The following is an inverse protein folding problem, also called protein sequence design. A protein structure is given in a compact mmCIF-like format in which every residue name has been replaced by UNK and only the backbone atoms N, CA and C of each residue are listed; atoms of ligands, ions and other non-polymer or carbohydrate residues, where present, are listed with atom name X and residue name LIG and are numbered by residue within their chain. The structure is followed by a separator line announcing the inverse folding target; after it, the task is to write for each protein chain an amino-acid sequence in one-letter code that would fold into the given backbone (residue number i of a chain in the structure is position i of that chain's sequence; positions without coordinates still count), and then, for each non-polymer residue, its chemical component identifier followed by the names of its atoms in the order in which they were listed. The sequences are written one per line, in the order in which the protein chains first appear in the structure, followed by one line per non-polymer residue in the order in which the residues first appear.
data_IF_713221838252
#
_entry.id   IF_713221838252
#
_cell.length_a   1.000
_cell.length_b   1.000
_cell.length_c   1.000
_cell.angle_alpha   90.00
_cell.angle_beta   90.00
_cell.angle_gamma   90.00
#
_symmetry.space_group_name_H-M   'P 1'
#
loop_
_entity.id
_entity.type
_entity.pdbx_description
1 polymer ?
#
# COMPACT_ATOMS: atom_id res chain seq x y z
N UNK A 1 14.23 4.42 10.66
CA UNK A 1 13.09 4.14 10.73
C UNK A 1 12.63 4.90 12.47
N UNK A 2 11.31 5.24 12.65
CA UNK A 2 11.15 6.54 13.64
C UNK A 2 11.60 6.10 14.87
N UNK A 3 12.15 7.10 15.35
CA UNK A 3 13.48 6.54 16.97
C UNK A 3 12.38 6.63 17.73
N UNK A 4 11.45 7.15 18.01
CA UNK A 4 9.86 6.79 19.29
C UNK A 4 9.15 6.04 19.18
N UNK A 5 8.49 5.72 18.40
CA UNK A 5 7.47 4.53 18.22
C UNK A 5 7.67 3.81 16.63
N UNK A 6 7.61 2.82 16.48
CA UNK A 6 7.45 1.53 14.94
C UNK A 6 6.32 1.68 14.62
N UNK A 7 5.37 2.14 13.45
CA UNK A 7 4.47 1.56 12.59
C UNK A 7 4.46 0.41 11.25
N UNK A 8 3.78 -0.78 12.06
CA UNK A 8 3.76 -1.91 11.33
C UNK A 8 2.45 -1.75 11.00
N UNK A 9 2.74 -2.35 9.56
CA UNK A 9 1.18 -2.83 8.84
C UNK A 9 1.62 -4.51 8.56
N UNK A 10 0.33 -5.22 9.17
CA UNK A 10 0.40 -6.64 8.63
C UNK A 10 -0.73 -6.31 7.55
N UNK A 11 -0.63 -7.26 6.29
CA UNK A 11 -1.42 -7.64 5.46
C UNK A 11 -2.00 -9.50 5.92
N UNK A 12 -3.36 -9.46 6.73
CA UNK A 12 -3.76 -10.72 7.16
C UNK A 12 -4.09 -11.18 5.87
N UNK A 13 -3.48 -12.78 5.37
CA UNK A 13 -4.21 -13.86 4.76
C UNK A 13 -4.10 -13.12 3.18
N UNK A 14 -3.39 -14.37 2.60
CA UNK A 14 -3.03 -14.44 1.39
C UNK A 14 -3.08 -15.25 0.79
N UNK A 15 -3.43 -15.09 -0.84
CA UNK A 15 -4.00 -16.71 -1.64
C UNK A 15 -3.15 -16.22 -2.92
N UNK A 16 -2.19 -16.63 -2.88
CA UNK A 16 -0.67 -16.65 -4.09
C UNK A 16 -1.68 -16.84 -5.34
N UNK A 17 -1.20 -16.55 -6.64
CA UNK A 17 -2.05 -15.96 -7.81
C UNK A 17 -3.50 -15.23 -7.95
N UNK A 18 -4.14 -14.94 -6.30
CA UNK A 18 -5.03 -14.44 -6.35
C UNK A 18 -4.39 -12.60 -5.98
N UNK A 19 -3.78 -12.80 -4.86
CA UNK A 19 -4.02 -11.57 -3.92
C UNK A 19 -2.44 -10.43 -4.92
N UNK A 20 -2.09 -11.34 -4.97
CA UNK A 20 -0.40 -11.10 -5.60
C UNK A 20 -0.13 -9.64 -5.62
N UNK A 21 -1.02 -8.71 -6.96
CA UNK A 21 -0.75 -7.73 -6.96
C UNK A 21 -1.72 -7.04 -5.76
N UNK A 22 -2.61 -7.03 -5.24
CA UNK A 22 -3.19 -6.07 -3.55
C UNK A 22 -2.62 -6.27 -2.60
N UNK A 23 -1.54 -7.64 -2.40
CA UNK A 23 -0.71 -7.42 -1.45
C UNK A 23 0.91 -6.76 -1.98
N UNK A 24 1.30 -6.59 -2.71
CA UNK A 24 2.52 -5.59 -3.26
C UNK A 24 1.89 -4.39 -3.60
N UNK A 25 0.74 -3.84 -3.70
CA UNK A 25 0.20 -2.72 -3.53
C UNK A 25 -0.29 -2.31 -1.92
N UNK A 26 -0.26 -3.60 -0.86
CA UNK A 26 -0.35 -3.12 0.36
C UNK A 26 0.75 -2.60 0.89
N UNK A 27 2.05 -3.46 0.83
CA UNK A 27 3.25 -3.20 1.14
C UNK A 27 4.02 -1.82 0.36
N UNK A 28 3.90 -1.74 -1.26
CA UNK A 28 4.09 0.03 -1.24
C UNK A 28 3.51 1.02 -0.43
N UNK A 29 1.88 0.97 -0.43
CA UNK A 29 1.41 1.69 -0.25
C UNK A 29 2.10 2.24 1.67
N UNK A 30 2.22 1.33 2.39
CA UNK A 30 2.74 1.49 3.54
C UNK A 30 4.02 1.80 3.63
N UNK A 31 5.27 1.63 2.82
CA UNK A 31 6.08 2.31 2.29
C UNK A 31 6.09 3.83 1.88
N UNK A 32 5.43 3.99 1.41
CA UNK A 32 5.32 5.04 0.82
C UNK A 32 4.44 6.36 1.61
N UNK A 33 3.66 5.97 2.59
CA UNK A 33 2.93 6.68 3.95
C UNK A 33 3.39 6.48 5.06
N UNK A 34 4.74 5.91 5.26
CA UNK A 34 5.57 6.62 6.56
C UNK A 34 5.27 4.80 7.36
N UNK A 35 5.27 4.13 6.86
CA UNK A 35 5.40 3.14 7.71
C UNK A 35 6.34 2.30 7.97
N UNK A 36 7.01 1.79 8.69
CA UNK A 36 8.34 1.73 9.38
C UNK A 36 9.05 -0.16 8.76
N UNK A 37 7.65 -0.69 8.39
CA UNK A 37 7.65 -2.51 8.06
C UNK A 37 6.02 -2.91 7.76
N UNK A 38 6.26 -3.58 6.70
CA UNK A 38 5.09 -4.32 6.45
C UNK A 38 5.39 -6.14 6.92
N UNK A 39 4.35 -6.43 7.39
CA UNK A 39 4.35 -8.17 7.91
C UNK A 39 3.35 -8.76 7.15
N UNK A 40 3.90 -9.93 6.07
CA UNK A 40 3.35 -10.28 4.75
C UNK A 40 2.97 -12.18 5.47
N UNK A 41 1.66 -12.28 4.81
CA UNK A 41 1.92 -14.06 4.96
C UNK A 41 2.91 -14.56 4.73
N UNK A 42 3.41 -15.72 5.29
CA UNK A 42 4.54 -16.46 4.90
C UNK A 42 4.77 -16.87 3.01
N UNK A 43 3.46 -17.19 2.81
CA UNK A 43 3.10 -17.65 1.18
C UNK A 43 3.12 -16.35 0.37
N UNK A 44 3.43 -14.89 0.81
CA UNK A 44 3.46 -14.05 -0.27
C UNK A 44 4.98 -13.61 -0.75
N UNK A 45 5.23 -14.16 -0.80
CA UNK A 45 6.87 -14.43 -1.71
C UNK A 45 6.95 -13.39 -2.62
N UNK A 46 6.55 -13.55 -3.37
CA UNK A 46 6.60 -12.35 -4.58
C UNK A 46 6.22 -11.49 -4.81
N UNK A 47 5.51 -10.58 -3.42
CA UNK A 47 5.34 -9.40 -2.75
C UNK A 47 5.99 -8.73 -2.42
N UNK A 48 6.81 -10.01 -1.60
CA UNK A 48 8.01 -9.20 -0.50
C UNK A 48 8.97 -8.93 -1.25
N UNK A 49 9.50 -9.74 -2.20
CA UNK A 49 10.77 -9.38 -3.53
C UNK A 49 10.39 -8.29 -3.76
N UNK A 50 9.23 -8.28 -4.54
CA UNK A 50 9.21 -6.72 -5.24
C UNK A 50 9.19 -5.56 -4.61
N UNK A 51 8.55 -5.40 -3.21
CA UNK A 51 8.37 -4.78 -2.17
C UNK A 51 10.16 -4.36 -1.59
N UNK A 52 11.05 -5.83 -2.00
CA UNK A 52 11.89 -5.12 -0.74
C UNK A 52 12.80 -4.54 -2.39
N UNK A 53 12.79 -5.27 -3.71
CA UNK A 53 13.61 -4.69 -4.68
C UNK A 53 12.91 -2.87 -4.92
N UNK A 54 11.96 -2.49 -4.51
CA UNK A 54 11.77 -1.19 -4.81
C UNK A 54 12.63 -0.55 -3.69
N UNK A 55 12.22 -0.79 -2.78
CA UNK A 55 12.88 -0.63 -1.44
C UNK A 55 14.31 -0.19 -1.44
N UNK A 56 15.47 -1.09 -2.16
CA UNK A 56 16.18 -1.31 -2.80
C UNK A 56 16.72 0.35 -3.82
N UNK A 57 16.02 -0.07 -4.58
CA UNK A 57 16.18 1.18 -6.10
C UNK A 57 15.97 2.46 -5.26
N UNK A 58 14.74 2.76 -4.72
CA UNK A 58 14.05 4.13 -3.83
C UNK A 58 14.39 5.30 -2.44
N UNK A 59 15.25 3.80 -2.22
CA UNK A 59 15.73 3.97 -0.74
C UNK A 59 14.44 3.45 0.19
N UNK A 60 14.72 3.70 1.55
CA UNK A 60 14.31 3.79 2.94
C UNK A 60 14.63 4.05 3.62
N UNK A 61 14.56 3.61 4.79
CA UNK A 61 14.09 2.60 5.79
C UNK A 61 12.11 2.14 5.52
N UNK A 62 13.00 0.91 4.99
CA UNK A 62 11.18 0.20 5.38
C UNK A 62 11.51 -1.45 5.11
N UNK A 63 11.25 -2.25 6.28
CA UNK A 63 11.46 -3.64 5.95
C UNK A 63 10.29 -4.18 6.09
N UNK A 64 10.45 -5.86 5.00
CA UNK A 64 9.50 -6.90 5.15
C UNK A 64 9.83 -8.03 5.41
N UNK A 65 8.74 -8.61 6.25
CA UNK A 65 8.53 -9.88 6.83
C UNK A 65 7.76 -10.62 6.36
N UNK A 66 8.08 -11.89 6.50
CA UNK A 66 7.03 -13.26 5.58
C UNK A 66 7.07 -14.21 7.27
N UNK A 67 5.85 -14.15 7.61
CA UNK A 67 5.05 -14.65 8.69
C UNK A 67 4.36 -15.40 8.70
N UNK A 68 4.20 -16.46 9.08
CA UNK A 68 3.00 -18.20 9.25
C UNK A 68 1.71 -17.44 10.40
N UNK A 69 2.34 -16.97 11.56
CA UNK A 69 1.75 -17.04 12.83
C UNK A 69 1.13 -15.44 13.36
N UNK A 70 0.97 -14.98 11.82
CA UNK A 70 -0.12 -13.30 11.93
C UNK A 70 -0.56 -13.39 13.17
N UNK A 71 -1.78 -14.08 13.39
CA UNK A 71 -2.64 -14.71 14.65
C UNK A 71 -1.48 -14.02 15.98
N UNK A 72 -0.84 -15.38 15.95
CA UNK A 72 0.12 -14.66 16.96
C UNK A 72 0.91 -13.34 17.30
N UNK A 73 1.40 -12.86 16.43
CA UNK A 73 1.48 -11.24 16.01
C UNK A 73 1.02 -10.80 16.96
N UNK A 74 -0.55 -10.46 16.18
CA UNK A 74 -1.58 -9.35 16.89
C UNK A 74 -2.06 -9.83 18.24
N UNK A 75 -2.30 -10.88 18.51
CA UNK A 75 -2.51 -11.12 19.79
C UNK A 75 -1.53 -10.75 20.89
N UNK A 76 -0.06 -10.96 20.32
CA UNK A 76 0.36 -10.70 21.65
C UNK A 76 1.57 -9.70 21.32
N UNK A 77 1.23 -7.90 20.20
CA UNK A 77 1.84 -7.41 19.62
C UNK A 77 1.54 -6.12 20.99
N UNK A 78 2.59 -5.89 21.39
CA UNK A 78 3.04 -4.68 22.69
C UNK A 78 2.85 -3.13 22.31
N UNK A 79 1.38 -2.67 21.88
CA UNK A 79 1.18 -1.48 21.48
C UNK A 79 -0.12 -1.17 21.31
N UNK A 80 -0.37 -0.52 19.96
CA UNK A 80 -1.97 -0.14 19.89
C UNK A 80 -1.70 -0.93 18.26
N UNK A 81 -2.87 -1.59 18.55
CA UNK A 81 -3.90 -2.22 17.11
C UNK A 81 -4.81 -1.80 16.82
N UNK A 82 -4.53 -0.77 15.46
CA UNK A 82 -5.86 -0.58 14.65
C UNK A 82 -6.16 -1.88 13.88
N UNK A 83 -7.24 -2.05 13.66
CA UNK A 83 -7.82 -3.30 12.66
C UNK A 83 -8.10 -2.10 11.65
N UNK A 84 -7.92 -2.11 10.82
CA UNK A 84 -8.56 -1.42 9.28
C UNK A 84 -9.79 -2.46 8.60
N UNK A 85 -11.36 -1.83 8.92
CA UNK A 85 -12.74 -2.61 8.44
C UNK A 85 -13.63 -2.02 8.36
N UNK A 86 -14.52 -1.89 7.32
CA UNK A 86 -15.45 -1.23 6.37
C UNK A 86 -16.39 -0.87 7.95
N UNK A 87 -16.38 -2.47 9.01
CA UNK A 87 -17.54 -2.16 10.19
C UNK A 87 -17.16 -1.19 11.55
N UNK A 88 -16.20 -1.06 11.31
CA UNK A 88 -15.22 -0.16 12.56
C UNK A 88 -16.12 1.58 12.59
N UNK A 89 -15.40 1.85 13.42
CA UNK A 89 -15.64 3.48 13.73
C UNK A 89 -15.00 4.09 13.21
N UNK A 90 -15.46 5.26 12.63
CA UNK A 90 -15.47 6.34 11.39
C UNK A 90 -14.09 6.94 11.60
N UNK A 91 -13.29 6.71 10.55
CA UNK A 91 -11.97 7.39 10.86
C UNK A 91 -11.70 8.63 11.44
N UNK A 92 -12.20 10.12 11.19
CA UNK A 92 -12.66 11.28 11.06
C UNK A 92 -12.47 11.38 12.67
N UNK A 93 -13.66 10.22 13.36
CA UNK A 93 -13.38 10.37 14.48
C UNK A 93 -13.01 9.93 15.86
N UNK A 94 -11.96 9.15 15.20
CA UNK A 94 -11.36 8.30 16.19
C UNK A 94 -9.94 8.45 16.20
N UNK A 95 -9.65 9.18 14.29
CA UNK A 95 -7.87 9.75 14.29
C UNK A 95 -7.16 10.20 15.46
N UNK A 96 -8.02 11.04 16.12
CA UNK A 96 -7.18 11.58 17.23
C UNK A 96 -7.08 11.42 18.42
N UNK A 97 -7.30 10.02 19.05
CA UNK A 97 -7.38 9.21 20.22
C UNK A 97 -6.41 8.06 19.55
N UNK A 98 -6.32 7.98 18.28
CA UNK A 98 -5.12 6.80 17.99
C UNK A 98 -3.92 7.72 18.35
N UNK A 99 -3.88 9.07 17.73
CA UNK A 99 -2.75 9.75 17.19
C UNK A 99 -2.28 10.00 18.93
N UNK A 100 -3.05 10.52 20.03
CA UNK A 100 -2.90 10.17 21.17
C UNK A 100 -1.76 8.78 21.43
N UNK A 101 -2.96 7.93 21.61
CA UNK A 101 -2.21 6.95 21.95
C UNK A 101 -1.04 6.41 21.59
N UNK A 102 -0.62 6.54 20.52
CA UNK A 102 0.74 6.47 19.78
C UNK A 102 1.82 7.71 20.42
N UNK A 103 1.54 8.55 20.82
CA UNK A 103 2.26 9.55 20.84
C UNK A 103 2.95 10.63 20.30
N UNK A 104 1.58 11.24 19.02
CA UNK A 104 1.78 11.48 17.65
C UNK A 104 1.63 13.10 18.23
N UNK A 105 0.60 13.67 18.77
CA UNK A 105 -0.06 14.57 18.98
C UNK A 105 1.02 15.06 20.15
N UNK A 106 1.48 16.29 20.75
CA UNK A 106 1.98 16.89 21.63
C UNK A 106 0.75 16.83 23.10
N UNK A 107 0.85 16.52 24.17
CA UNK A 107 -0.53 16.54 25.36
C UNK A 107 -0.37 18.00 25.32
N UNK A 108 -1.62 18.39 25.71
CA UNK A 108 -2.18 19.67 25.79
C UNK A 108 -1.60 20.30 26.90
N UNK A 109 -1.22 18.99 28.25
CA UNK A 109 -0.63 19.23 29.59
C UNK A 109 0.27 18.60 29.56
N UNK A 110 1.48 19.92 30.06
CA UNK A 110 3.19 19.42 30.21
C UNK A 110 2.93 18.56 31.12
N UNK A 111 3.52 17.17 31.04
CA UNK A 111 3.54 16.04 31.96
C UNK A 111 3.07 15.36 32.15
N UNK A 112 1.81 15.07 31.41
CA UNK A 112 0.92 14.07 31.30
C UNK A 112 1.09 12.89 30.36
N UNK A 113 2.19 13.18 28.62
CA UNK A 113 2.25 12.80 27.90
C UNK A 113 2.35 11.56 28.69
N UNK A 114 1.61 10.25 27.79
CA UNK A 114 2.06 9.14 27.99
C UNK A 114 3.19 8.55 26.86
N UNK A 115 4.07 7.41 27.51
CA UNK A 115 5.30 7.28 26.34
C UNK A 115 4.67 6.60 24.89
N UNK A 116 5.47 6.89 24.15
CA UNK A 116 5.09 6.81 22.70
C UNK A 116 4.82 5.29 22.66
N UNK A 117 3.47 4.65 22.14
CA UNK A 117 3.55 3.31 21.65
C UNK A 117 3.70 2.87 20.17
N UNK A 118 4.40 1.78 19.89
CA UNK A 118 4.30 1.24 19.02
C UNK A 118 3.08 1.04 17.79
N UNK A 119 2.75 0.94 17.23
CA UNK A 119 1.20 0.76 15.89
C UNK A 119 1.32 -0.55 14.95
N UNK A 120 0.52 -1.44 15.21
CA UNK A 120 -0.22 -2.39 14.36
C UNK A 120 -1.11 -2.00 13.66
N UNK A 121 -1.32 -2.05 12.22
CA UNK A 121 -2.24 -1.46 11.43
C UNK A 121 -2.25 -2.99 11.15
N UNK A 122 -3.60 -3.48 11.33
CA UNK A 122 -3.98 -4.84 10.60
C UNK A 122 -5.16 -4.52 9.24
N UNK A 123 -4.51 -4.90 8.32
CA UNK A 123 -5.33 -4.77 6.90
C UNK A 123 -5.42 -6.22 6.57
N UNK A 124 -7.45 -6.56 6.25
CA UNK A 124 -7.61 -7.77 5.95
C UNK A 124 -7.87 -8.24 4.59
N UNK A 125 -7.70 -9.57 4.42
CA UNK A 125 -7.83 -10.06 3.00
C UNK A 125 -9.35 -10.67 3.36
N UNK A 126 -9.89 -11.60 2.11
CA UNK A 126 -11.37 -12.38 2.20
C UNK A 126 -11.65 -12.22 3.42
N UNK A 127 -11.03 -13.10 4.53
CA UNK A 127 -11.92 -13.42 5.43
C UNK A 127 -11.12 -13.17 6.63
N UNK A 128 -11.48 -12.15 7.13
CA UNK A 128 -10.44 -11.97 9.07
C UNK A 128 -11.65 -12.46 9.90
N UNK A 129 -10.81 -13.38 10.76
CA UNK A 129 -11.59 -14.08 12.07
C UNK A 129 -12.17 -12.96 13.32
N UNK A 130 -13.00 -13.55 14.10
CA UNK A 130 -13.80 -12.08 14.97
C UNK A 130 -12.37 -12.38 15.92
N UNK A 131 -11.20 -12.77 16.43
CA UNK A 131 -10.18 -13.10 17.27
C UNK A 131 -9.84 -11.82 16.86
N UNK A 132 -9.30 -10.96 15.70
CA UNK A 132 -8.82 -9.87 15.68
C UNK A 132 -9.74 -8.45 15.63
N UNK A 133 -11.29 -8.65 15.14
CA UNK A 133 -11.58 -7.81 15.90
C UNK A 133 -11.50 -7.02 17.47
N UNK A 134 -11.73 -8.37 18.84
CA UNK A 134 -11.45 -8.38 19.83
C UNK A 134 -10.25 -7.75 20.75
N UNK A 135 -9.11 -8.32 19.29
CA UNK A 135 -8.07 -8.18 20.09
C UNK A 135 -8.13 -6.64 19.35
N UNK A 136 -8.00 -6.11 18.48
CA UNK A 136 -7.87 -4.28 18.10
C UNK A 136 -8.15 -3.41 18.99
N UNK A 137 -7.65 -2.82 19.29
CA UNK A 137 -7.56 -1.40 20.66
C UNK A 137 -8.99 -0.31 19.34
N UNK A 138 -8.82 -0.81 18.42
CA UNK A 138 -9.56 0.19 17.82
C UNK A 138 -9.91 -0.74 16.40
N UNK A 139 -11.16 -0.81 15.77
CA UNK A 139 -11.98 -0.93 14.85
C UNK A 139 -11.84 -0.16 14.06
N UNK A 140 -11.80 0.49 12.71
CA UNK A 140 -11.69 1.88 12.18
C UNK A 140 -11.99 1.27 10.61
N UNK A 141 -13.19 2.02 10.32
CA UNK A 141 -13.38 1.98 9.16
C UNK A 141 -12.95 3.73 7.97
N UNK A 142 -12.48 3.64 7.34
CA UNK A 142 -12.09 4.90 6.49
C UNK A 142 -13.35 5.26 5.83
N UNK A 143 -13.82 3.99 5.29
CA UNK A 143 -15.39 4.65 4.95
C UNK A 143 -16.10 3.41 5.74
N UNK A 144 -17.47 3.67 5.90
CA UNK A 144 -18.61 2.43 5.97
C UNK A 144 -18.91 1.69 5.19
N UNK A 145 -17.81 1.89 3.59
CA UNK A 145 -18.82 1.43 2.50
C UNK A 145 -17.52 0.49 2.45
N UNK A 146 -18.35 -0.99 1.56
CA UNK A 146 -16.82 -1.94 0.93
C UNK A 146 -16.07 -1.40 -0.33
N UNK A 147 -14.79 -1.48 0.15
CA UNK A 147 -13.74 -0.79 -1.36
C UNK A 147 -12.78 -1.45 -0.76
N UNK A 148 -11.55 -1.12 -1.26
CA UNK A 148 -9.87 -2.04 -1.40
C UNK A 148 -9.65 -1.62 -0.01
N UNK A 149 -8.63 -2.63 0.84
CA UNK A 149 -7.62 -2.46 1.73
C UNK A 149 -6.64 -1.09 1.28
N UNK A 150 -6.09 -1.40 0.06
CA UNK A 150 -4.94 -0.01 -0.15
C UNK A 150 -6.15 1.22 0.10
N UNK A 151 -6.71 1.38 -0.32
CA UNK A 151 -7.67 2.81 -0.43
C UNK A 151 -7.73 2.94 1.52
N UNK A 152 -8.47 1.71 2.21
CA UNK A 152 -8.51 2.19 3.44
C UNK A 152 -7.15 2.45 4.04
N UNK A 153 -6.09 1.49 4.01
CA UNK A 153 -4.47 2.00 4.45
C UNK A 153 -3.83 2.97 4.23
N UNK A 154 -4.33 3.77 2.74
CA UNK A 154 -4.24 4.86 2.52
C UNK A 154 -4.30 5.96 2.99
N UNK A 155 -5.71 6.41 3.07
CA UNK A 155 -6.70 7.43 3.95
C UNK A 155 -6.04 7.02 5.30
N UNK A 156 -5.78 6.18 6.08
CA UNK A 156 -5.65 6.00 7.19
C UNK A 156 -4.27 6.73 7.42
N UNK A 157 -3.54 5.85 7.24
CA UNK A 157 -1.95 6.60 7.25
C UNK A 157 -2.04 8.23 7.03
N UNK A 158 -2.37 8.41 6.00
CA UNK A 158 -2.40 10.25 5.36
C UNK A 158 -3.53 10.91 7.03
N UNK A 159 -4.35 10.37 7.47
CA UNK A 159 -5.15 11.27 8.61
C UNK A 159 -4.12 10.67 10.25
N UNK A 160 -3.64 9.61 10.04
CA UNK A 160 -2.52 8.98 11.30
C UNK A 160 -1.20 10.39 10.97
N UNK A 161 -0.50 10.96 10.23
CA UNK A 161 0.44 11.58 9.85
C UNK A 161 -0.30 13.18 9.87
N UNK A 162 -1.23 13.39 9.03
CA UNK A 162 -2.01 14.29 8.98
C UNK A 162 -1.00 15.13 7.55
N UNK A 163 -0.59 13.94 6.66
CA UNK A 163 0.37 14.71 5.26
C UNK A 163 2.06 14.74 5.74
N UNK A 164 2.68 14.76 7.10
CA UNK A 164 3.96 14.40 7.42
C UNK A 164 4.75 13.88 6.65
N UNK A 165 4.06 12.52 6.87
CA UNK A 165 4.84 11.50 5.49
C UNK A 165 4.86 12.01 4.12
N UNK A 166 4.41 12.78 3.29
CA UNK A 166 4.47 12.98 1.90
C UNK A 166 6.10 13.55 1.82
N UNK A 167 5.86 14.22 2.41
CA UNK A 167 7.38 15.21 2.64
C UNK A 167 8.89 14.08 3.08
N UNK A 168 8.50 13.44 3.30
CA UNK A 168 9.91 11.99 3.70
C UNK A 168 10.26 11.99 2.69
N UNK A 169 12.24 12.36 3.13
CA UNK A 169 13.33 12.01 2.96
C UNK A 169 13.50 10.43 2.85
N UNK A 170 14.06 10.11 1.85
CA UNK A 170 14.33 8.54 1.31
C UNK A 170 16.24 8.54 1.60
N UNK A 171 16.43 7.91 2.63
CA UNK A 171 17.90 7.23 2.94
C UNK A 171 17.81 6.25 1.97
N UNK A 172 19.40 6.30 1.24
CA UNK A 172 20.00 5.21 1.17
C UNK A 172 19.46 5.05 -0.62
N UNK A 173 18.83 6.00 -1.17
CA UNK A 173 17.91 5.63 -2.82
C UNK A 173 18.83 5.77 -3.68
N UNK A 174 18.88 4.20 -4.93
CA UNK A 174 19.78 4.51 -5.93
C UNK A 174 19.26 5.67 -7.06
N UNK A 175 17.98 5.71 -6.71
CA UNK A 175 17.19 6.62 -7.92
C UNK A 175 16.09 7.70 -7.13
N UNK A 176 15.39 8.64 -7.67
CA UNK A 176 14.83 9.56 -7.03
C UNK A 176 14.02 10.28 -8.31
N UNK A 177 12.29 10.11 -7.90
CA UNK A 177 11.78 11.01 -9.09
C UNK A 177 11.74 12.08 -8.55
N UNK A 178 11.71 12.88 -9.89
CA UNK A 178 11.73 14.65 -9.89
C UNK A 178 10.35 14.79 -9.70
N UNK A 179 9.60 15.54 -9.30
CA UNK A 179 8.47 15.98 -9.88
C UNK A 179 8.31 17.44 -10.76
N UNK A 180 7.55 16.57 -11.77
CA UNK A 180 7.08 18.15 -12.76
C UNK A 180 5.74 17.85 -13.41
N UNK A 181 5.66 19.20 -14.09
CA UNK A 181 4.18 19.44 -14.31
C UNK A 181 3.45 18.43 -15.55
N UNK A 182 4.35 18.16 -16.13
CA UNK A 182 4.48 17.16 -17.28
C UNK A 182 5.73 16.30 -17.39
N UNK A 183 5.69 14.93 -17.66
CA UNK A 183 7.55 14.28 -17.57
C UNK A 183 7.09 12.70 -16.62
N UNK A 184 8.47 12.20 -16.75
CA UNK A 184 8.80 11.38 -16.25
C UNK A 184 10.47 11.01 -15.87
N UNK A 185 10.62 12.09 -15.47
CA UNK A 185 11.87 12.45 -14.83
C UNK A 185 12.43 11.35 -13.49
N UNK A 186 13.35 10.40 -14.09
CA UNK A 186 14.41 9.67 -12.63
C UNK A 186 15.25 9.83 -12.90
N UNK A 187 16.35 10.21 -11.86
CA UNK A 187 17.87 10.41 -11.83
C UNK A 187 18.60 9.39 -10.61
N UNK A 188 19.67 9.09 -10.92
CA UNK A 188 20.24 8.47 -9.96
C UNK A 188 20.64 9.44 -8.68
N UNK A 189 20.83 8.71 -7.34
CA UNK A 189 20.62 10.07 -6.08
C UNK A 189 21.52 10.30 -5.79
N UNK A 190 22.82 9.72 -6.08
CA UNK A 190 24.21 10.45 -5.98
C UNK A 190 24.84 11.15 -7.25
N UNK A 191 23.96 11.82 -7.59
CA UNK A 191 24.61 12.64 -9.11
C UNK A 191 24.59 13.80 -8.52
N UNK A 192 24.73 14.33 -7.28
CA UNK A 192 25.11 15.71 -7.19
C UNK A 192 26.64 16.19 -7.68
N UNK A 193 26.84 15.46 -8.99
CA UNK A 193 28.41 15.92 -9.39
C UNK A 193 28.12 16.25 -10.50
N UNK A 194 27.55 17.26 -10.78
CA UNK A 194 28.08 17.84 -12.76
C UNK A 194 27.74 17.19 -13.97
N UNK A 195 26.51 17.64 -14.31
CA UNK A 195 26.36 17.63 -15.85
C UNK A 195 26.41 16.52 -17.06
N UNK A 196 25.60 16.29 -17.10
CA UNK A 196 25.14 15.92 -18.93
C UNK A 196 23.58 16.38 -19.16
N UNK A 197 23.16 16.91 -19.94
CA UNK A 197 22.02 16.79 -20.66
C UNK A 197 22.03 16.01 -21.73
N UNK A 198 21.68 14.66 -21.39
CA UNK A 198 21.37 13.86 -22.71
C UNK A 198 20.05 14.12 -23.59
N UNK A 199 20.11 14.52 -24.41
CA UNK A 199 18.80 14.40 -25.26
C UNK A 199 18.96 12.94 -25.60
N UNK A 200 17.55 13.21 -25.50
CA UNK A 200 16.96 11.59 -25.93
C UNK A 200 16.15 11.59 -27.44
N UNK A 201 16.00 12.09 -28.48
CA UNK A 201 15.14 12.20 -29.66
C UNK A 201 15.27 10.59 -30.46
N UNK A 202 13.72 10.24 -30.60
CA UNK A 202 13.96 9.03 -31.59
C UNK A 202 13.91 7.46 -31.33
N UNK A 203 13.23 6.51 -31.28
CA UNK A 203 12.84 6.11 -32.19
C UNK A 203 11.30 5.24 -31.77
N UNK A 204 10.51 5.18 -32.49
CA UNK A 204 9.36 4.22 -32.62
C UNK A 204 9.99 3.61 -33.90
N UNK A 205 9.44 2.27 -33.66
CA UNK A 205 9.34 0.97 -34.72
C UNK A 205 8.21 0.64 -34.88
N UNK A 206 7.36 1.66 -35.61
CA UNK A 206 6.15 0.30 -36.35
C UNK A 206 6.45 -0.54 -36.79
N UNK A 207 5.96 -2.04 -37.11
CA UNK A 207 6.25 -3.38 -37.57
C UNK A 207 4.63 -3.19 -38.29
N UNK A 208 4.25 -2.70 -39.24
CA UNK A 208 3.53 -3.01 -40.17
C UNK A 208 4.03 -4.42 -40.58
N UNK A 209 2.77 -5.41 -40.80
CA UNK A 209 2.84 -6.73 -41.67
C UNK A 209 1.53 -6.68 -42.13
N UNK A 210 1.21 -6.29 -43.33
CA UNK A 210 0.50 -7.10 -44.58
C UNK A 210 0.71 -8.43 -45.02
N UNK A 211 -0.15 -9.28 -45.13
CA UNK A 211 -1.34 -9.65 -45.58
C UNK A 211 -1.79 -10.79 -46.32
N UNK A 212 -2.47 -11.69 -46.16
CA UNK A 212 -2.80 -12.43 -47.64
C UNK A 212 -4.30 -12.67 -46.84
N UNK A 213 -5.71 -12.38 -48.16
CA UNK A 213 -6.93 -12.42 -48.31
C UNK A 213 -6.95 -14.13 -48.67
N UNK A 214 -7.96 -14.97 -48.11
CA UNK A 214 -8.64 -15.35 -48.87
C UNK A 214 -10.08 -15.25 -48.42
N UNK A 215 -11.11 -14.91 -50.09
CA UNK A 215 -12.26 -14.95 -49.95
C UNK A 215 -12.86 -16.22 -50.32
N UNK A 216 -14.26 -16.19 -49.56
CA UNK A 216 -14.88 -17.99 -50.14
C UNK A 216 -16.24 -17.59 -49.72
N UNK A 217 -16.89 -16.98 -50.55
CA UNK A 217 -18.26 -16.68 -50.61
C UNK A 217 -19.37 -17.94 -50.22
N UNK A 218 -20.46 -17.28 -50.16
CA UNK A 218 -21.49 -18.58 -49.58
C UNK A 218 -22.50 -17.90 -48.88
N UNK A 219 -23.26 -16.55 -50.02
CA UNK A 219 -24.47 -15.97 -49.78
C UNK A 219 -25.74 -17.40 -50.07
N UNK A 220 -26.83 -17.76 -48.48
CA UNK A 220 -28.20 -18.08 -49.40
C UNK A 220 -28.97 -17.48 -47.95
N UNK A 221 -30.23 -17.07 -48.39
CA UNK A 221 -30.97 -16.39 -47.81
C UNK A 221 -32.13 -17.56 -47.06
N UNK A 222 -33.30 -17.26 -45.94
CA UNK A 222 -33.82 -16.40 -45.68
C UNK A 222 -34.70 -16.40 -44.37
N UNK A 223 -35.95 -15.50 -44.13
CA UNK A 223 -36.60 -15.66 -43.44
C UNK A 223 -36.77 -15.76 -41.92
N UNK A 224 -36.49 -14.74 -41.40
CA UNK A 224 -37.93 -14.06 -40.49
C UNK A 224 -38.45 -14.65 -38.70
N UNK A 225 -38.60 -14.20 -38.20
CA UNK A 225 -39.16 -14.01 -36.73
C UNK A 225 -40.44 -14.99 -36.26
N UNK A 226 -40.32 -15.05 -35.06
CA UNK A 226 -41.20 -15.82 -33.94
C UNK A 226 -41.29 -15.10 -33.07
N UNK A 227 -42.68 -15.04 -32.52
CA UNK A 227 -43.19 -14.40 -31.37
C UNK A 227 -42.93 -15.38 -29.61
N UNK A 228 -42.94 -14.49 -28.93
CA UNK A 228 -43.49 -15.02 -27.61
C UNK A 228 -43.21 -16.27 -26.68
N UNK A 229 -43.31 -16.41 -25.21
CA UNK A 229 -43.54 -15.53 -24.45
C UNK A 229 -42.59 -15.03 -23.07
#
# INVERSE_FOLDING_TARGET
MNETREVVVLRYGHRPGRDDRMTTHVGLTARALGADRVIFPDNAGQSAETVRDITGRFGGPFAVELREDQKAIVRDFEGVVVHLTMYGEQVQDVAGAIREAVGLDEPDVLGEASAPRDLLVVVGGEKVPWALYERADFNVGVTNQPHSEVAGLAVFLDRLFDGAELDREWADADRRVVPEATGKTVVDADGDSEGTRGDSEGDGEDSEGDGEDSEGDGEDESDEPDDRD
#
